data_IF_706110788109
#
_entry.id   IF_706110788109
#
_cell.length_a   1.000
_cell.length_b   1.000
_cell.length_c   1.000
_cell.angle_alpha   90.00
_cell.angle_beta   90.00
_cell.angle_gamma   90.00
#
_symmetry.space_group_name_H-M   'P 1'
#
loop_
_entity.id
_entity.type
_entity.pdbx_description
1 polymer ?
#
# COMPACT_ATOMS: atom_id res chain seq x y z
N UNK A 1 -31.22 -10.96 6.62
CA UNK A 1 -30.24 -11.16 7.49
C UNK A 1 -29.00 -10.16 7.06
N UNK A 2 -29.04 -8.89 7.32
CA UNK A 2 -27.86 -8.24 7.28
C UNK A 2 -26.59 -9.02 7.69
N UNK A 3 -25.69 -9.99 7.38
CA UNK A 3 -24.31 -9.87 7.95
C UNK A 3 -23.52 -9.00 7.31
N UNK A 4 -23.02 -8.27 8.51
CA UNK A 4 -21.75 -7.21 8.08
C UNK A 4 -20.71 -8.25 7.82
N UNK A 5 -20.60 -7.97 7.02
CA UNK A 5 -19.03 -8.27 5.93
C UNK A 5 -18.29 -7.32 6.39
N UNK A 6 -17.48 -7.60 7.45
CA UNK A 6 -16.67 -6.66 8.00
C UNK A 6 -15.31 -6.80 6.75
N UNK A 7 -15.45 -6.14 5.73
CA UNK A 7 -14.92 -6.19 4.51
C UNK A 7 -13.47 -5.67 4.85
N UNK A 8 -12.47 -6.44 5.16
CA UNK A 8 -10.73 -6.42 5.70
C UNK A 8 -10.52 -5.26 4.53
N UNK A 9 -10.39 -3.67 4.65
CA UNK A 9 -9.67 -2.94 3.54
C UNK A 9 -8.55 -2.93 3.05
N UNK A 10 -8.38 -4.51 2.37
CA UNK A 10 -7.45 -4.60 1.38
C UNK A 10 -7.95 -5.52 0.78
N UNK A 11 -7.40 -5.78 -0.41
CA UNK A 11 -7.74 -7.13 -1.27
C UNK A 11 -5.90 -7.55 -1.59
N UNK A 12 -5.45 -9.10 -1.31
CA UNK A 12 -3.92 -9.41 -1.95
C UNK A 12 -4.10 -10.80 -2.04
N UNK A 13 -3.07 -11.09 -2.42
CA UNK A 13 -3.18 -12.79 -3.27
C UNK A 13 -3.16 -13.59 -2.09
N UNK A 14 -2.39 -13.28 -0.52
CA UNK A 14 -2.19 -14.11 0.49
C UNK A 14 -1.01 -13.11 1.54
N UNK A 15 -1.64 -12.86 2.69
CA UNK A 15 -1.44 -12.75 3.86
C UNK A 15 -0.51 -12.90 4.58
N UNK A 16 -0.40 -14.37 4.66
CA UNK A 16 0.81 -15.10 4.72
C UNK A 16 2.02 -15.07 4.29
N UNK A 17 2.33 -14.04 3.37
CA UNK A 17 3.77 -13.77 2.31
C UNK A 17 3.84 -12.30 3.31
N UNK A 18 3.41 -11.72 4.13
CA UNK A 18 3.77 -10.19 5.31
C UNK A 18 5.03 -10.84 5.58
N UNK A 19 5.30 -11.63 6.21
CA UNK A 19 6.74 -11.79 7.38
C UNK A 19 7.68 -11.52 5.89
N UNK A 20 7.77 -12.29 5.07
CA UNK A 20 8.81 -12.14 3.86
C UNK A 20 8.81 -10.94 2.92
N UNK A 21 8.05 -10.41 2.60
CA UNK A 21 8.02 -8.47 2.51
C UNK A 21 8.60 -7.72 3.51
N UNK A 22 8.39 -7.94 4.73
CA UNK A 22 8.82 -7.04 5.77
C UNK A 22 10.32 -7.39 5.82
N UNK A 23 10.91 -8.86 5.38
CA UNK A 23 12.48 -8.82 5.22
C UNK A 23 12.84 -8.05 4.22
N UNK A 24 12.20 -7.81 2.65
CA UNK A 24 12.72 -7.20 1.65
C UNK A 24 12.05 -6.05 1.78
N UNK A 25 11.87 -5.52 2.12
CA UNK A 25 11.47 -3.96 2.11
C UNK A 25 12.52 -3.31 3.00
N UNK A 26 12.83 -4.57 4.59
CA UNK A 26 14.30 -3.70 5.32
C UNK A 26 15.56 -3.62 4.82
N UNK A 27 15.60 -4.70 3.78
CA UNK A 27 16.74 -4.93 2.83
C UNK A 27 16.79 -3.52 1.54
N UNK A 28 15.81 -3.46 1.04
CA UNK A 28 15.37 -2.35 -0.28
C UNK A 28 15.50 -0.71 0.81
N UNK A 29 14.83 -0.82 2.16
CA UNK A 29 15.57 0.64 2.46
C UNK A 29 16.99 0.86 2.43
N UNK A 30 17.90 -0.54 2.70
CA UNK A 30 19.54 0.12 2.84
C UNK A 30 19.76 0.38 1.37
N UNK A 31 19.10 0.31 -0.03
CA UNK A 31 19.48 0.50 -1.29
C UNK A 31 18.54 1.85 -1.76
N UNK A 32 17.91 2.24 -0.73
CA UNK A 32 16.63 3.83 -1.17
C UNK A 32 17.24 4.90 -0.24
N UNK A 33 18.55 5.18 -0.13
CA UNK A 33 18.50 6.45 1.38
C UNK A 33 18.23 7.54 0.80
N UNK A 34 17.66 7.84 -0.35
CA UNK A 34 16.87 9.25 -0.48
C UNK A 34 15.36 9.27 0.46
N UNK A 35 14.89 7.56 0.17
CA UNK A 35 13.74 7.96 0.95
C UNK A 35 13.83 8.01 1.89
N UNK A 36 14.84 7.09 2.92
CA UNK A 36 15.36 7.27 4.37
C UNK A 36 15.95 8.53 4.86
N UNK A 37 16.47 8.99 3.96
CA UNK A 37 16.79 10.67 4.13
C UNK A 37 15.42 10.94 3.96
N UNK A 38 14.86 11.48 3.04
CA UNK A 38 13.27 12.20 3.78
C UNK A 38 12.75 12.12 4.98
N UNK A 39 12.66 10.60 5.19
CA UNK A 39 11.99 10.29 6.56
C UNK A 39 12.35 10.94 7.74
N UNK A 40 14.19 10.86 7.78
CA UNK A 40 14.73 11.39 8.74
C UNK A 40 14.72 13.14 8.85
N UNK A 41 14.42 13.48 7.32
CA UNK A 41 14.02 14.86 7.78
C UNK A 41 12.82 15.45 8.15
N UNK A 42 11.28 14.69 7.51
CA UNK A 42 10.63 15.18 7.46
C UNK A 42 9.58 14.78 8.50
N UNK A 43 9.74 13.09 9.56
CA UNK A 43 8.69 12.82 9.99
C UNK A 43 8.14 13.35 10.87
N UNK A 44 9.12 14.21 12.04
CA UNK A 44 9.27 15.39 13.05
C UNK A 44 8.07 15.88 12.60
N UNK A 45 8.12 16.96 11.49
CA UNK A 45 7.52 18.01 11.54
C UNK A 45 5.84 17.03 10.68
N UNK A 46 5.97 15.83 10.18
CA UNK A 46 4.50 15.06 9.54
C UNK A 46 4.01 16.46 8.19
N UNK A 47 4.80 16.84 7.13
CA UNK A 47 4.50 17.52 6.45
C UNK A 47 2.88 17.10 5.97
N UNK A 48 2.81 15.59 5.53
CA UNK A 48 1.96 15.16 5.05
C UNK A 48 0.52 15.20 5.70
N UNK A 49 0.15 15.29 6.91
CA UNK A 49 -0.78 15.14 7.99
C UNK A 49 -1.99 15.85 7.60
N UNK A 50 -3.10 14.81 7.65
CA UNK A 50 -4.26 15.47 7.18
C UNK A 50 -4.40 14.90 5.41
N UNK A 51 -3.58 14.78 4.89
CA UNK A 51 -3.57 14.43 3.31
C UNK A 51 -4.03 12.59 3.30
N UNK A 52 -4.59 12.81 2.21
CA UNK A 52 -5.40 11.56 1.43
C UNK A 52 -4.67 11.53 -0.07
N UNK A 53 -4.14 10.07 0.10
CA UNK A 53 -3.26 10.02 -1.03
C UNK A 53 -3.66 8.87 -1.62
N UNK A 54 -4.63 8.69 -2.94
CA UNK A 54 -4.61 7.38 -3.52
C UNK A 54 -3.28 7.19 -4.63
N UNK A 55 -2.70 5.79 -4.59
CA UNK A 55 -1.67 5.77 -5.16
C UNK A 55 -2.13 4.66 -6.51
N UNK A 56 -1.34 4.97 -7.57
CA UNK A 56 -1.78 3.41 -8.79
C UNK A 56 -0.35 3.94 -9.46
N UNK A 57 0.56 3.03 -8.83
CA UNK A 57 1.91 2.38 -9.40
C UNK A 57 2.39 1.14 -9.03
N UNK A 58 2.94 0.56 -9.97
CA UNK A 58 3.15 -1.29 -9.49
C UNK A 58 3.64 -1.49 -8.14
N UNK A 59 2.83 -2.45 -7.59
CA UNK A 59 2.85 -2.85 -6.04
C UNK A 59 3.98 -3.25 -6.03
N UNK A 60 5.55 -3.06 -6.08
CA UNK A 60 6.63 -3.51 -5.76
C UNK A 60 6.80 -3.07 -4.01
N UNK A 61 8.08 -4.04 -3.60
CA UNK A 61 9.21 -3.85 -2.81
C UNK A 61 9.35 -2.53 -2.63
N UNK A 62 9.88 -1.88 -3.76
CA UNK A 62 10.40 -0.51 -3.84
C UNK A 62 8.89 0.51 -3.30
N UNK A 63 7.98 0.24 -4.08
CA UNK A 63 6.33 1.22 -3.75
C UNK A 63 6.52 1.25 -2.62
N UNK A 64 6.59 -0.07 -1.74
CA UNK A 64 6.18 -0.40 -0.57
C UNK A 64 7.37 0.73 0.71
N UNK A 65 8.53 0.66 0.49
CA UNK A 65 9.29 1.82 0.82
C UNK A 65 8.94 3.34 0.71
N UNK A 66 8.06 3.86 -0.26
CA UNK A 66 7.57 4.68 -1.03
C UNK A 66 6.58 5.17 -0.11
N UNK A 67 5.19 4.07 -0.03
CA UNK A 67 3.91 4.40 0.39
C UNK A 67 4.73 4.30 2.09
N UNK A 68 5.28 3.71 2.58
CA UNK A 68 5.73 3.56 4.12
C UNK A 68 6.48 4.98 4.47
N UNK A 69 7.34 5.23 3.56
CA UNK A 69 7.31 6.81 3.56
C UNK A 69 6.59 8.15 3.98
N UNK A 70 5.28 7.67 2.88
CA UNK A 70 4.59 8.96 2.74
C UNK A 70 3.23 8.81 4.07
N UNK A 71 3.20 7.04 4.38
CA UNK A 71 2.27 7.42 6.36
C UNK A 71 3.61 7.71 7.04
N UNK A 72 4.73 7.91 7.26
CA UNK A 72 5.66 8.04 7.82
C UNK A 72 6.05 9.65 8.22
N UNK A 73 5.12 10.21 7.04
CA UNK A 73 5.51 11.57 6.84
C UNK A 73 3.99 12.28 7.27
N UNK A 74 2.73 11.55 7.30
CA UNK A 74 1.71 11.65 8.10
C UNK A 74 0.62 11.63 6.99
N UNK A 75 0.72 11.06 5.82
CA UNK A 75 -0.33 10.67 5.03
C UNK A 75 -1.28 9.32 5.40
N UNK A 76 -2.40 9.67 4.95
CA UNK A 76 -3.43 8.56 4.91
C UNK A 76 -3.33 7.80 3.40
N UNK A 77 -3.06 6.55 3.17
CA UNK A 77 -2.77 6.17 2.12
C UNK A 77 -3.32 4.80 1.19
N UNK A 78 -4.23 5.17 0.31
CA UNK A 78 -4.51 3.66 -0.47
C UNK A 78 -4.06 3.60 -1.55
N UNK A 79 -3.86 2.18 -1.89
CA UNK A 79 -3.09 1.47 -3.18
C UNK A 79 -3.40 0.91 -3.45
N UNK A 80 -3.11 0.80 -5.46
CA UNK A 80 -3.49 -0.04 -6.35
C UNK A 80 -2.27 -0.37 -7.44
N UNK A 81 -2.27 -1.30 -7.44
CA UNK A 81 -1.12 -1.57 -8.83
C UNK A 81 -1.77 -0.86 -10.33
N UNK A 82 -1.27 -0.85 -11.03
CA UNK A 82 -0.90 0.13 -12.29
C UNK A 82 -0.96 -1.08 -13.59
N UNK A 83 -0.55 -1.89 -13.35
CA UNK A 83 -0.24 -3.14 -13.87
C UNK A 83 -0.50 -4.62 -13.53
N UNK A 84 -1.52 -5.19 -13.54
CA UNK A 84 -1.82 -6.73 -13.63
C UNK A 84 -0.55 -7.62 -13.26
N UNK A 85 0.30 -7.65 -13.80
CA UNK A 85 1.32 -8.59 -13.59
C UNK A 85 2.85 -8.05 -12.54
N UNK A 86 2.60 -6.69 -12.59
CA UNK A 86 3.33 -6.02 -11.90
C UNK A 86 3.34 -6.31 -10.41
N UNK A 87 2.86 -6.57 -9.42
CA UNK A 87 2.45 -6.58 -8.20
C UNK A 87 3.69 -7.44 -7.42
N UNK A 88 3.90 -7.57 -6.47
CA UNK A 88 4.97 -8.41 -6.13
C UNK A 88 3.85 -8.68 -4.84
N UNK A 89 3.17 -10.08 -4.79
CA UNK A 89 2.61 -10.53 -3.61
C UNK A 89 2.85 -10.18 -2.23
N UNK A 90 4.12 -10.27 -2.01
CA UNK A 90 4.83 -10.55 -0.28
C UNK A 90 4.37 -8.76 0.11
N UNK A 91 4.70 -7.83 -1.43
CA UNK A 91 5.13 -6.42 -0.76
C UNK A 91 3.94 -5.99 -0.54
N UNK A 92 2.59 -6.32 -1.28
CA UNK A 92 1.55 -6.31 -0.93
C UNK A 92 1.05 -6.48 0.38
N UNK A 93 1.14 -8.10 0.73
CA UNK A 93 0.69 -8.97 2.43
C UNK A 93 1.56 -7.67 3.27
N UNK A 94 2.80 -6.92 2.96
CA UNK A 94 3.14 -6.21 4.18
C UNK A 94 2.19 -5.14 4.29
N UNK A 95 2.16 -4.43 3.45
CA UNK A 95 1.44 -3.10 3.57
C UNK A 95 0.29 -3.24 4.04
N UNK A 96 -0.44 -4.05 3.60
CA UNK A 96 -1.83 -4.70 4.23
C UNK A 96 -2.00 -5.30 5.14
N UNK A 97 -0.94 -5.76 6.12
CA UNK A 97 -0.57 -6.34 7.32
C UNK A 97 -0.26 -5.08 8.17
N UNK A 98 0.29 -3.77 7.65
CA UNK A 98 0.44 -2.71 8.71
C UNK A 98 -0.66 -1.87 8.71
N UNK A 99 -2.08 -2.39 8.16
CA UNK A 99 -3.05 -1.66 8.07
C UNK A 99 -3.45 -0.75 7.15
N UNK A 100 -2.49 -0.46 6.24
CA UNK A 100 -2.50 0.47 4.96
C UNK A 100 -3.41 0.13 3.70
N UNK A 101 -4.43 0.53 3.21
CA UNK A 101 -5.10 -0.17 1.97
C UNK A 101 -4.65 -0.60 1.20
N UNK A 102 -4.42 -1.79 0.92
CA UNK A 102 -3.98 -2.13 -0.39
C UNK A 102 -4.80 -2.98 -1.30
N UNK A 103 -5.30 -3.01 -2.81
CA UNK A 103 -5.77 -3.76 -3.50
C UNK A 103 -4.58 -3.92 -5.11
N UNK A 104 -4.61 -5.22 -4.62
CA UNK A 104 -3.53 -5.74 -5.75
C UNK A 104 -2.90 -6.75 -4.90
N UNK A 105 -2.88 -7.82 -6.70
CA UNK A 105 -2.77 -9.14 -6.30
C UNK A 105 -1.74 -9.37 -7.93
N UNK A 106 -0.92 -10.38 -7.73
CA UNK A 106 -0.36 -10.53 -9.24
C UNK A 106 -1.07 -11.71 -9.84
N UNK A 107 -1.29 -11.50 -11.35
CA UNK A 107 -2.47 -11.82 -12.13
C UNK A 107 -3.56 -11.25 -11.85
N UNK A 108 -4.07 -10.21 -11.25
CA UNK A 108 -5.34 -9.59 -11.57
C UNK A 108 -6.01 -10.13 -12.76
N UNK A 109 -7.52 -10.44 -12.91
CA UNK A 109 -8.17 -9.55 -14.10
C UNK A 109 -8.19 -8.47 -14.38
N UNK A 110 -8.44 -7.93 -15.89
CA UNK A 110 -9.03 -6.77 -16.34
C UNK A 110 -10.17 -6.14 -15.11
N UNK A 111 -11.15 -6.89 -14.97
CA UNK A 111 -12.02 -6.72 -13.94
C UNK A 111 -11.82 -5.98 -12.50
N UNK A 112 -11.14 -6.95 -12.48
CA UNK A 112 -10.54 -7.37 -10.86
C UNK A 112 -9.48 -5.41 -10.58
N UNK A 113 -8.72 -5.60 -11.52
CA UNK A 113 -7.84 -4.46 -11.71
C UNK A 113 -8.93 -3.11 -12.01
N UNK A 114 -9.50 -2.71 -13.13
CA UNK A 114 -10.46 -1.59 -12.99
C UNK A 114 -11.22 -1.18 -11.29
N UNK A 115 -11.80 -2.58 -10.98
CA UNK A 115 -12.42 -2.47 -9.66
C UNK A 115 -11.05 -1.99 -8.34
N UNK A 116 -10.13 -2.67 -8.38
CA UNK A 116 -9.19 -1.79 -7.47
C UNK A 116 -8.89 -0.27 -8.05
N UNK A 117 -8.36 0.15 -8.79
CA UNK A 117 -8.54 1.17 -9.24
C UNK A 117 -9.49 1.96 -8.66
N UNK A 118 -11.07 1.39 -8.80
CA UNK A 118 -12.13 2.43 -8.07
C UNK A 118 -11.98 2.09 -7.07
N UNK A 119 -11.59 1.43 -6.08
CA UNK A 119 -11.58 1.29 -4.33
C UNK A 119 -10.30 1.91 -3.95
N UNK A 120 -9.70 2.65 -4.68
CA UNK A 120 -8.30 3.33 -4.19
C UNK A 120 -8.93 5.15 -3.14
N UNK A 121 -10.51 5.10 -4.35
CA UNK A 121 -11.05 6.57 -4.21
C UNK A 121 -11.86 6.29 -3.19
N UNK A 122 -12.59 5.08 -2.58
CA UNK A 122 -13.51 4.94 -1.83
C UNK A 122 -12.60 4.77 -0.33
N UNK A 123 -12.74 6.42 0.13
CA UNK A 123 -12.60 6.75 1.36
C UNK A 123 -13.65 6.04 2.43
N UNK A 124 -13.45 5.65 4.37
CA UNK A 124 -14.65 4.85 4.51
C UNK A 124 -15.03 5.94 5.46
N UNK A 125 -15.42 7.67 5.20
CA UNK A 125 -16.30 8.53 5.06
C UNK A 125 -16.63 9.28 4.25
N UNK A 126 -16.21 8.37 3.21
CA UNK A 126 -17.06 8.96 1.91
C UNK A 126 -16.75 10.20 0.83
N UNK A 127 -14.95 10.74 1.41
CA UNK A 127 -14.37 11.50 1.19
C UNK A 127 -14.09 12.82 1.70
#
# INVERSE_FOLDING_TARGET
MNGEITMTDYVVADLGLADWGRKEIKIAETEMPGLMAIREEYAASQPLKGARISGSLHMTIQTAVLIETLTALGAQVRWASCNIFSTQDHAAAAIAKDGIAVFAKKGETLEEYWAFTHRIFEWPDGG
#
